data_IF_987688746377
#
_entry.id   IF_987688746377
#
_cell.length_a   1.000
_cell.length_b   1.000
_cell.length_c   1.000
_cell.angle_alpha   90.00
_cell.angle_beta   90.00
_cell.angle_gamma   90.00
#
_symmetry.space_group_name_H-M   'P 1'
#
loop_
_entity.id
_entity.type
_entity.pdbx_description
1 polymer ?
#
# COMPACT_ATOMS: atom_id res chain seq x y z
N UNK A 1 -8.38 -6.59 -6.58
CA UNK A 1 -7.35 -6.71 -5.80
C UNK A 1 -6.97 -8.41 -5.66
N UNK A 2 -5.93 -8.91 -6.00
CA UNK A 2 -5.54 -10.53 -6.56
C UNK A 2 -5.70 -11.50 -5.55
N UNK A 3 -4.41 -10.68 -3.95
CA UNK A 3 -3.97 -11.12 -3.18
C UNK A 3 -4.43 -12.17 -2.22
N UNK A 4 -6.12 -12.12 -2.23
CA UNK A 4 -6.66 -12.92 -1.52
C UNK A 4 -6.78 -14.70 -2.45
N UNK A 5 -6.80 -13.82 -3.69
CA UNK A 5 -6.68 -15.43 -4.56
C UNK A 5 -5.23 -15.89 -4.74
N UNK A 6 -4.27 -15.46 -4.41
CA UNK A 6 -3.27 -15.82 -4.36
C UNK A 6 -2.56 -16.85 -2.93
N UNK A 7 -3.36 -15.76 -2.05
CA UNK A 7 -3.23 -16.79 -1.01
C UNK A 7 -3.91 -18.27 -0.70
N UNK A 8 -5.32 -18.11 -1.66
CA UNK A 8 -6.03 -19.36 -1.35
C UNK A 8 -5.65 -20.36 -2.29
N UNK A 9 -4.73 -20.15 -3.53
CA UNK A 9 -3.41 -20.92 -4.40
C UNK A 9 -2.64 -21.64 -3.48
N UNK A 10 -1.80 -20.40 -2.81
CA UNK A 10 -0.63 -20.89 -1.55
C UNK A 10 -1.03 -21.89 -0.73
N UNK A 11 -2.54 -22.08 -0.36
CA UNK A 11 -2.86 -22.85 0.94
C UNK A 11 -3.15 -24.03 0.54
N UNK A 12 -3.60 -24.02 -1.09
CA UNK A 12 -3.54 -25.37 -1.78
C UNK A 12 -2.67 -25.51 -2.32
N UNK A 13 -1.25 -25.55 -1.66
CA UNK A 13 -0.22 -26.27 -2.62
C UNK A 13 0.40 -26.22 -3.93
N UNK A 14 -0.65 -25.15 -4.69
CA UNK A 14 -0.23 -24.64 -5.93
C UNK A 14 1.47 -23.94 -6.23
N UNK A 15 1.89 -23.97 -6.88
CA UNK A 15 3.46 -23.79 -7.03
C UNK A 15 2.85 -22.22 -7.83
N UNK A 16 3.56 -21.45 -7.52
CA UNK A 16 3.42 -19.88 -7.89
C UNK A 16 3.34 -19.98 -9.60
N UNK A 17 4.04 -20.46 -10.43
CA UNK A 17 3.75 -20.81 -12.10
C UNK A 17 2.30 -21.22 -12.14
N UNK A 18 1.67 -22.09 -11.53
CA UNK A 18 0.29 -22.67 -11.31
C UNK A 18 -0.57 -21.80 -10.95
N UNK A 19 -0.62 -20.82 -9.92
CA UNK A 19 -1.53 -20.13 -9.47
C UNK A 19 -1.79 -18.43 -10.51
N UNK A 20 -0.58 -18.09 -10.96
CA UNK A 20 -0.68 -17.32 -11.99
C UNK A 20 -1.26 -17.95 -13.32
N UNK A 21 -0.77 -19.15 -14.15
CA UNK A 21 -1.65 -19.20 -15.20
C UNK A 21 -2.75 -19.65 -15.00
N UNK A 22 -3.34 -20.45 -13.45
CA UNK A 22 -4.63 -20.49 -13.28
C UNK A 22 -5.46 -18.77 -13.00
N UNK A 23 -4.25 -17.85 -12.80
CA UNK A 23 -5.62 -16.65 -12.88
C UNK A 23 -5.73 -16.15 -14.15
N UNK A 24 -4.68 -15.90 -14.63
CA UNK A 24 -4.81 -15.88 -16.34
C UNK A 24 -5.63 -16.58 -17.07
N UNK A 25 -6.41 -17.72 -16.94
CA UNK A 25 -7.03 -18.67 -17.44
C UNK A 25 -8.21 -18.01 -16.74
N UNK A 26 -8.74 -17.91 -15.67
CA UNK A 26 -10.23 -17.62 -14.61
C UNK A 26 -10.47 -16.09 -15.29
N UNK A 27 -9.56 -15.09 -14.85
CA UNK A 27 -9.66 -13.83 -15.32
C UNK A 27 -9.47 -12.77 -16.28
N UNK A 28 -8.92 -13.62 -16.89
CA UNK A 28 -8.16 -13.26 -18.44
C UNK A 28 -6.86 -12.64 -18.50
N UNK A 29 -6.05 -11.87 -19.61
CA UNK A 29 -4.53 -11.71 -19.94
C UNK A 29 -4.19 -10.20 -19.15
N UNK A 30 -5.23 -9.45 -18.21
CA UNK A 30 -4.67 -8.40 -17.85
C UNK A 30 -4.90 -8.32 -15.97
N UNK A 31 -4.98 -9.35 -15.31
CA UNK A 31 -5.64 -9.67 -13.74
C UNK A 31 -4.12 -9.42 -12.92
N UNK A 32 -2.85 -9.75 -13.44
CA UNK A 32 -1.74 -9.56 -12.54
C UNK A 32 -0.43 -9.79 -13.10
N UNK A 33 0.55 -9.02 -13.11
CA UNK A 33 1.71 -9.53 -13.64
C UNK A 33 2.34 -10.68 -12.84
N UNK A 34 2.76 -11.57 -13.83
CA UNK A 34 3.65 -12.67 -12.60
C UNK A 34 4.74 -12.42 -11.81
N UNK A 35 5.00 -11.08 -11.71
CA UNK A 35 6.06 -10.74 -10.58
C UNK A 35 5.61 -10.12 -9.43
N UNK A 36 3.65 -9.94 -9.47
CA UNK A 36 2.92 -9.45 -8.32
C UNK A 36 2.90 -10.96 -7.88
N UNK A 37 2.68 -12.18 -8.29
CA UNK A 37 2.54 -13.30 -8.16
C UNK A 37 3.84 -13.76 -7.28
N UNK A 38 5.21 -13.51 -7.78
CA UNK A 38 6.04 -14.05 -7.30
C UNK A 38 6.03 -12.64 -6.16
N UNK A 39 6.03 -12.04 -6.07
CA UNK A 39 6.40 -11.24 -4.56
C UNK A 39 5.24 -11.63 -3.47
N UNK A 40 4.03 -12.00 -3.73
CA UNK A 40 3.27 -12.30 -3.08
C UNK A 40 3.41 -14.09 -2.25
N UNK A 41 3.67 -14.44 -3.26
CA UNK A 41 4.28 -16.39 -3.26
C UNK A 41 5.67 -16.26 -2.17
N UNK A 42 6.68 -15.20 -2.52
CA UNK A 42 7.48 -15.02 -1.83
C UNK A 42 7.12 -14.57 -0.22
N UNK A 43 6.26 -13.55 -0.02
CA UNK A 43 5.85 -12.88 1.38
C UNK A 43 5.14 -14.47 2.37
N UNK A 44 4.08 -14.78 1.55
CA UNK A 44 3.58 -16.34 1.81
C UNK A 44 4.95 -16.76 2.63
N UNK A 45 5.70 -17.45 2.06
CA UNK A 45 6.74 -18.76 2.12
C UNK A 45 7.70 -17.68 3.26
N UNK A 46 7.82 -16.27 3.78
CA UNK A 46 8.18 -15.95 5.24
C UNK A 46 7.37 -16.01 6.14
N UNK A 47 6.27 -16.77 6.27
CA UNK A 47 5.16 -16.70 6.89
C UNK A 47 4.11 -15.55 7.45
N UNK A 48 4.18 -13.84 6.16
CA UNK A 48 3.30 -13.20 5.98
C UNK A 48 2.36 -13.57 5.62
N UNK A 49 1.09 -13.32 6.21
CA UNK A 49 0.08 -13.79 5.56
C UNK A 49 -1.18 -12.51 5.49
N UNK A 50 -0.66 -11.43 5.77
CA UNK A 50 -1.36 -10.22 5.72
C UNK A 50 -1.63 -9.49 4.30
N UNK A 51 -2.70 -9.15 3.74
CA UNK A 51 -3.00 -9.05 2.75
C UNK A 51 -3.42 -7.69 2.59
N UNK A 52 -3.70 -7.24 4.00
CA UNK A 52 -3.91 -5.36 3.62
C UNK A 52 -2.55 -4.79 3.23
N UNK A 53 -2.77 -3.28 2.40
CA UNK A 53 -2.11 -2.60 2.28
C UNK A 53 -1.10 -2.07 3.69
N UNK A 54 -0.28 -2.02 3.96
CA UNK A 54 0.63 -1.43 4.55
C UNK A 54 0.23 0.02 4.59
N UNK A 55 0.38 0.75 5.17
CA UNK A 55 0.10 2.24 5.88
C UNK A 55 1.25 2.49 4.67
N UNK A 56 0.84 3.27 3.80
CA UNK A 56 1.56 3.45 2.29
C UNK A 56 2.38 4.97 3.43
N UNK A 57 3.67 5.10 3.45
CA UNK A 57 4.21 6.57 3.59
C UNK A 57 3.66 7.04 2.53
N UNK A 58 2.72 7.88 2.81
CA UNK A 58 2.64 9.18 2.09
C UNK A 58 3.84 10.19 1.95
N UNK A 59 3.95 11.45 1.11
CA UNK A 59 4.73 12.75 1.59
C UNK A 59 4.68 12.98 2.77
N UNK A 60 5.77 12.84 3.61
CA UNK A 60 5.64 12.83 4.82
C UNK A 60 5.31 14.53 4.82
N UNK A 61 4.34 14.77 6.10
CA UNK A 61 4.39 16.24 6.37
C UNK A 61 5.23 16.97 7.21
N UNK A 62 5.85 17.47 6.80
CA UNK A 62 6.98 18.18 7.37
C UNK A 62 6.77 18.99 8.44
N UNK A 63 6.03 19.81 8.35
CA UNK A 63 5.57 21.05 9.32
C UNK A 63 4.42 20.09 10.61
N UNK A 64 4.89 20.18 11.43
CA UNK A 64 4.29 20.38 12.70
C UNK A 64 3.22 20.78 12.89
N UNK A 65 2.18 19.88 12.98
CA UNK A 65 0.95 20.16 13.71
C UNK A 65 0.68 21.11 14.30
N UNK A 66 0.90 21.13 15.50
CA UNK A 66 0.78 21.67 16.70
C UNK A 66 1.35 23.08 16.52
N UNK A 67 2.61 23.17 15.81
CA UNK A 67 3.14 24.66 15.75
C UNK A 67 1.91 25.15 15.04
N UNK A 68 1.44 24.77 13.21
CA UNK A 68 0.27 25.68 12.91
C UNK A 68 -0.55 25.76 13.79
N UNK A 69 -0.91 25.02 14.78
CA UNK A 69 -1.99 25.07 15.09
C UNK A 69 -2.38 26.09 16.20
N UNK A 70 -1.64 26.45 16.76
CA UNK A 70 -0.65 28.00 17.44
C UNK A 70 -0.23 29.19 16.77
N UNK A 71 0.09 28.56 15.57
CA UNK A 71 0.22 30.27 14.87
C UNK A 71 -1.34 30.53 14.32
N UNK A 72 -2.33 29.73 13.97
CA UNK A 72 -3.67 29.81 13.52
C UNK A 72 -4.83 30.29 14.89
N UNK A 73 -4.14 29.87 16.07
CA UNK A 73 -4.87 29.93 17.64
C UNK A 73 -4.38 31.34 17.84
N UNK A 74 -3.11 31.98 17.51
CA UNK A 74 -2.35 33.56 18.18
C UNK A 74 -2.85 34.71 16.95
N UNK A 75 -3.20 34.06 15.72
CA UNK A 75 -3.75 35.16 14.72
C UNK A 75 -4.37 34.30 13.94
N UNK A 76 -5.81 34.56 14.07
CA UNK A 76 -6.62 33.90 13.19
C UNK A 76 -7.01 34.16 11.49
N UNK A 77 -6.31 35.76 11.33
CA UNK A 77 -5.95 35.97 10.07
C UNK A 77 -4.86 35.76 9.38
N UNK A 78 -3.81 34.41 9.95
CA UNK A 78 -2.49 34.56 9.26
C UNK A 78 -2.86 34.00 7.90
N UNK A 79 -1.76 34.35 6.98
CA UNK A 79 -2.10 33.70 5.45
C UNK A 79 -1.35 32.15 5.28
N UNK A 80 -1.33 31.38 4.55
CA UNK A 80 -0.64 29.93 4.16
C UNK A 80 0.64 30.48 3.82
N UNK A 81 0.82 31.69 3.24
CA UNK A 81 2.33 32.40 2.88
C UNK A 81 2.97 32.88 4.19
N UNK A 82 2.20 33.21 5.05
CA UNK A 82 2.83 33.99 6.21
C UNK A 82 3.78 32.39 7.32
N UNK A 83 2.53 31.16 7.57
CA UNK A 83 2.58 30.47 7.73
C UNK A 83 3.91 29.67 7.72
N UNK A 84 3.76 29.38 6.01
CA UNK A 84 5.29 28.86 5.72
C UNK A 84 6.55 29.48 5.12
N UNK A 85 6.20 30.71 5.92
CA UNK A 85 7.73 31.51 6.03
C UNK A 85 7.63 31.74 7.23
N UNK A 86 7.17 31.10 8.09
CA UNK A 86 7.56 31.04 9.74
C UNK A 86 7.83 29.90 10.13
N UNK A 87 7.27 28.45 9.45
CA UNK A 87 7.90 27.00 9.36
C UNK A 87 8.88 26.48 8.12
#
# INVERSE_FOLDING_TARGET
NFRHIFLFYYCKDKNEVQATTTLCVVYEENVSTERQCQNWFSKFHSGNFDVKDAPRYGRSVQADKDEIKTLVETNRCITIREIAGTL
#
